data_IF_362236486952
#
_entry.id   IF_362236486952
#
_cell.length_a   1.000
_cell.length_b   1.000
_cell.length_c   1.000
_cell.angle_alpha   90.00
_cell.angle_beta   90.00
_cell.angle_gamma   90.00
#
_symmetry.space_group_name_H-M   'P 1'
#
loop_
_entity.id
_entity.type
_entity.pdbx_description
1 polymer ?
#
# COMPACT_ATOMS: atom_id res chain seq x y z
N UNK A 1 -0.12 -10.47 -23.27
CA UNK A 1 -1.36 -10.40 -23.61
C UNK A 1 -2.29 -9.09 -23.42
N UNK A 2 -2.46 -8.71 -24.37
CA UNK A 2 -3.33 -7.48 -24.38
C UNK A 2 -4.47 -7.36 -23.24
N UNK A 3 -4.37 -6.38 -21.79
CA UNK A 3 -5.08 -5.87 -21.08
C UNK A 3 -5.28 -4.74 -20.79
N UNK A 4 -6.45 -4.65 -20.80
CA UNK A 4 -7.37 -3.48 -20.70
C UNK A 4 -7.99 -3.63 -19.38
N UNK A 5 -7.33 -2.50 -18.50
CA UNK A 5 -8.40 -3.03 -16.96
C UNK A 5 -9.48 -1.21 -16.98
N UNK A 6 -10.61 -1.62 -16.33
CA UNK A 6 -11.41 -0.21 -16.44
C UNK A 6 -12.15 -0.16 -14.98
N UNK A 7 -11.65 1.23 -14.80
CA UNK A 7 -12.15 2.21 -13.33
C UNK A 7 -13.20 2.91 -13.09
N UNK A 8 -13.70 2.65 -12.29
CA UNK A 8 -15.20 3.49 -12.36
C UNK A 8 -14.39 5.35 -11.53
N UNK A 9 -13.26 5.04 -11.16
CA UNK A 9 -12.53 6.36 -10.38
C UNK A 9 -11.85 7.52 -11.74
N UNK A 10 -11.98 8.46 -11.32
CA UNK A 10 -11.51 9.32 -11.89
C UNK A 10 -10.20 9.46 -12.36
N UNK A 11 -8.83 8.98 -11.30
CA UNK A 11 -7.53 8.69 -11.59
C UNK A 11 -7.41 8.16 -10.31
N UNK A 12 -6.13 7.39 -10.52
CA UNK A 12 -5.38 6.25 -9.07
C UNK A 12 -5.41 6.91 -8.24
N UNK A 13 -5.70 8.61 -7.63
CA UNK A 13 -5.34 9.43 -6.64
C UNK A 13 -6.79 9.87 -6.09
N UNK A 14 -8.08 9.53 -6.86
CA UNK A 14 -8.97 10.00 -6.35
C UNK A 14 -9.81 9.32 -5.05
N UNK A 15 -9.85 10.70 -4.23
CA UNK A 15 -9.88 10.51 -2.94
C UNK A 15 -11.38 9.72 -2.84
N UNK A 16 -11.56 8.81 -1.62
CA UNK A 16 -12.84 7.78 -1.43
C UNK A 16 -12.95 7.70 0.22
N UNK A 17 -14.17 8.68 0.67
CA UNK A 17 -14.05 8.74 1.88
C UNK A 17 -14.21 7.80 2.95
N UNK A 18 -14.99 6.50 1.91
CA UNK A 18 -14.95 5.13 2.65
C UNK A 18 -13.97 4.10 2.50
N UNK A 19 -12.45 4.66 1.96
CA UNK A 19 -11.06 4.08 1.67
C UNK A 19 -10.50 4.55 2.86
N UNK A 20 -9.52 3.63 3.61
CA UNK A 20 -8.71 3.58 4.89
C UNK A 20 -7.54 5.18 3.79
N UNK A 21 -7.07 5.76 4.48
CA UNK A 21 -6.30 6.81 3.23
C UNK A 21 -4.52 5.96 3.65
N UNK A 22 -4.15 5.55 4.57
CA UNK A 22 -2.83 4.98 4.62
C UNK A 22 -3.24 2.91 4.66
N UNK A 23 -1.96 2.61 4.04
CA UNK A 23 -1.94 0.82 4.14
C UNK A 23 -0.62 1.00 4.81
N UNK A 24 -0.63 -0.44 5.31
CA UNK A 24 0.92 -1.28 5.75
C UNK A 24 1.42 -2.40 4.60
N UNK A 25 2.08 -2.00 4.41
CA UNK A 25 2.95 -3.20 3.18
C UNK A 25 3.58 -3.63 4.34
N UNK A 26 3.34 -4.64 4.68
CA UNK A 26 3.96 -5.93 5.65
C UNK A 26 4.59 -6.67 4.58
N UNK A 27 5.33 -7.46 5.24
CA UNK A 27 6.15 -8.52 4.52
C UNK A 27 5.29 -9.55 3.04
N UNK A 28 4.70 -9.70 3.31
CA UNK A 28 3.67 -10.47 2.35
C UNK A 28 2.47 -9.49 0.92
N UNK A 29 2.79 -8.50 1.67
CA UNK A 29 2.44 -7.07 0.30
C UNK A 29 3.81 -7.09 -0.43
N UNK A 30 4.69 -7.39 0.16
CA UNK A 30 5.95 -6.46 0.05
C UNK A 30 6.83 -7.68 -1.05
N UNK A 31 6.22 -9.07 -1.16
CA UNK A 31 6.30 -10.35 -1.80
C UNK A 31 6.32 -10.12 -3.05
N UNK A 32 4.89 -9.36 -3.05
CA UNK A 32 4.06 -9.05 -4.13
C UNK A 32 5.21 -7.69 -5.16
N UNK A 33 5.22 -6.52 -4.24
CA UNK A 33 5.89 -5.27 -4.71
C UNK A 33 7.08 -5.94 -5.36
N UNK A 34 7.63 -7.00 -4.52
CA UNK A 34 9.12 -7.07 -5.06
C UNK A 34 9.41 -7.75 -6.60
N UNK A 35 8.38 -9.20 -6.80
CA UNK A 35 7.68 -9.88 -7.87
C UNK A 35 7.86 -8.49 -8.97
N UNK A 36 6.74 -7.79 -8.96
CA UNK A 36 6.69 -6.59 -9.58
C UNK A 36 7.74 -5.54 -10.26
N UNK A 37 8.82 -5.47 -9.22
CA UNK A 37 9.47 -4.29 -9.41
C UNK A 37 9.06 -3.03 -8.51
N UNK A 38 8.60 -2.38 -7.89
CA UNK A 38 7.97 -1.51 -7.15
C UNK A 38 8.52 -1.60 -5.92
N UNK A 39 8.82 -2.17 -4.83
CA UNK A 39 8.98 -2.10 -3.57
C UNK A 39 10.03 -1.01 -3.53
N UNK A 40 11.13 -0.83 -3.82
CA UNK A 40 12.10 0.61 -4.09
C UNK A 40 11.36 1.93 -3.92
N UNK A 41 10.48 1.91 -5.11
CA UNK A 41 9.57 2.65 -5.04
C UNK A 41 8.47 3.50 -4.29
N UNK A 42 7.93 2.15 -3.04
CA UNK A 42 7.29 2.27 -2.53
C UNK A 42 8.21 2.90 -1.05
N UNK A 43 9.17 2.29 -0.76
CA UNK A 43 10.13 2.28 0.21
C UNK A 43 10.64 4.31 0.38
N UNK A 44 10.62 5.03 -1.08
CA UNK A 44 11.35 6.02 -1.09
C UNK A 44 9.75 7.04 -0.81
N UNK A 45 8.56 6.59 -1.36
CA UNK A 45 7.28 7.57 -1.02
C UNK A 45 6.94 7.28 0.22
N UNK A 46 6.65 6.06 0.83
CA UNK A 46 5.80 5.32 2.32
C UNK A 46 6.95 6.15 3.27
N UNK A 47 6.71 5.85 4.53
CA UNK A 47 7.53 6.05 5.96
C UNK A 47 7.75 4.48 6.51
N UNK A 48 9.05 4.22 6.34
CA UNK A 48 9.48 3.31 6.98
C UNK A 48 9.25 2.76 8.16
N UNK A 49 8.99 1.83 8.63
CA UNK A 49 8.76 1.65 10.10
C UNK A 49 10.00 1.22 10.63
N UNK A 50 11.18 1.02 10.16
CA UNK A 50 12.75 1.08 10.95
C UNK A 50 12.94 1.63 12.13
N UNK A 51 11.92 2.59 12.43
CA UNK A 51 12.19 3.49 13.73
C UNK A 51 10.66 3.90 14.21
N UNK A 52 9.57 2.96 14.37
CA UNK A 52 8.88 3.09 15.08
C UNK A 52 8.42 2.82 16.71
N UNK A 53 7.47 3.83 17.15
CA UNK A 53 7.79 3.83 18.49
C UNK A 53 6.29 3.68 18.81
N UNK A 54 6.07 2.82 20.01
CA UNK A 54 4.97 1.99 20.22
C UNK A 54 4.46 3.35 21.76
N UNK A 55 3.77 4.27 21.46
CA UNK A 55 3.41 4.77 22.99
C UNK A 55 2.09 3.38 23.54
N UNK A 56 1.89 3.43 24.76
CA UNK A 56 1.12 2.43 25.70
C UNK A 56 0.11 3.66 26.48
N UNK A 57 -1.04 3.83 26.53
CA UNK A 57 -1.48 4.85 27.19
C UNK A 57 -2.39 3.81 28.20
N UNK A 58 -2.00 4.46 29.99
CA UNK A 58 -2.51 3.39 30.90
C UNK A 58 -3.40 4.75 31.29
N UNK A 59 -4.98 4.01 31.39
CA UNK A 59 -6.39 4.83 32.45
C UNK A 59 -5.91 5.46 33.87
N UNK A 60 -4.60 5.39 33.83
CA UNK A 60 -4.59 5.04 35.80
C UNK A 60 -3.38 6.24 35.55
N UNK A 61 -3.85 7.56 35.59
CA UNK A 61 -2.60 8.28 35.56
C UNK A 61 -0.89 8.27 35.28
N UNK A 62 -0.58 7.07 35.52
CA UNK A 62 1.16 6.91 35.21
C UNK A 62 1.67 7.38 34.35
N UNK A 63 0.96 8.44 33.15
CA UNK A 63 1.62 8.67 32.03
C UNK A 63 2.08 8.09 31.10
N UNK A 64 2.88 8.54 30.06
CA UNK A 64 3.14 7.72 28.71
C UNK A 64 4.46 6.94 29.22
N UNK A 65 4.15 5.99 29.05
CA UNK A 65 5.49 5.68 29.32
C UNK A 65 6.48 5.11 27.78
N UNK A 66 7.59 4.95 28.34
CA UNK A 66 8.79 5.64 27.00
C UNK A 66 8.35 4.46 26.07
N UNK A 67 8.76 5.36 24.42
CA UNK A 67 8.62 4.43 23.32
C UNK A 67 9.16 3.31 22.93
N UNK A 68 8.55 2.01 22.80
CA UNK A 68 9.03 0.80 22.81
C UNK A 68 8.99 0.43 21.18
N UNK A 69 9.82 -0.42 21.28
CA UNK A 69 10.50 -0.59 19.57
C UNK A 69 9.29 -2.32 19.48
N UNK A 70 8.92 -2.13 18.62
CA UNK A 70 7.54 -3.16 17.75
C UNK A 70 8.01 -4.49 18.08
N UNK A 71 7.08 -5.40 18.12
CA UNK A 71 7.51 -7.00 17.75
C UNK A 71 7.68 -7.04 16.38
N UNK A 72 7.20 -6.51 15.16
CA UNK A 72 7.55 -6.35 13.81
C UNK A 72 8.78 -5.91 13.14
N UNK A 73 9.61 -6.00 14.51
CA UNK A 73 11.12 -6.04 14.11
C UNK A 73 11.45 -6.86 14.86
N UNK A 74 11.33 -8.04 15.57
CA UNK A 74 11.47 -8.70 16.45
C UNK A 74 11.67 -9.79 15.26
N UNK A 75 11.33 -10.29 13.94
CA UNK A 75 12.21 -11.33 13.24
C UNK A 75 13.27 -11.39 12.77
N UNK A 76 14.24 -11.56 13.66
CA UNK A 76 15.31 -12.66 13.47
C UNK A 76 16.38 -12.22 12.20
N UNK A 77 16.39 -11.64 11.54
CA UNK A 77 17.29 -11.36 10.62
C UNK A 77 17.19 -9.70 9.94
N UNK A 78 18.13 -9.24 10.17
CA UNK A 78 19.51 -7.97 9.76
C UNK A 78 18.64 -7.80 8.47
N UNK A 79 18.43 -8.61 7.56
CA UNK A 79 18.36 -8.85 6.06
C UNK A 79 17.09 -8.77 5.81
N UNK A 80 15.91 -8.25 6.17
CA UNK A 80 14.19 -8.38 5.83
C UNK A 80 14.06 -6.54 6.02
N UNK A 81 13.84 -6.00 4.77
CA UNK A 81 13.62 -4.32 4.80
C UNK A 81 12.65 -4.08 5.32
N UNK A 82 12.09 -2.94 6.09
CA UNK A 82 10.93 -3.29 6.98
C UNK A 82 9.85 -2.96 6.17
N UNK A 83 8.67 -3.34 6.75
CA UNK A 83 7.44 -2.61 6.46
C UNK A 83 7.17 -1.18 6.47
N UNK A 84 6.71 -0.51 5.50
CA UNK A 84 6.11 0.59 4.98
C UNK A 84 4.54 1.13 5.66
N UNK A 85 4.61 2.28 5.86
CA UNK A 85 2.86 2.96 5.22
C UNK A 85 3.11 3.62 4.74
N UNK A 86 2.26 3.59 3.21
CA UNK A 86 2.04 4.29 2.16
C UNK A 86 0.58 4.65 1.93
N UNK A 87 0.31 6.38 1.67
CA UNK A 87 -0.95 6.77 1.22
C UNK A 87 -1.47 5.42 0.16
N UNK A 88 -2.59 5.58 0.54
CA UNK A 88 -3.88 4.33 -0.68
C UNK A 88 -3.37 5.34 -1.85
N UNK A 89 -3.66 6.74 -2.52
CA UNK A 89 -2.94 7.24 -3.31
C UNK A 89 -1.90 7.21 -3.80
N UNK A 90 -0.79 7.23 -3.39
CA UNK A 90 0.67 6.95 -3.83
C UNK A 90 0.74 5.47 -4.02
N UNK A 91 0.27 4.55 -3.15
CA UNK A 91 0.44 3.32 -3.88
C UNK A 91 -0.31 2.70 -4.98
N UNK A 92 -1.46 2.96 -5.42
CA UNK A 92 -2.59 3.33 -6.49
C UNK A 92 -1.35 3.75 -7.52
N UNK A 93 -1.14 4.98 -7.19
CA UNK A 93 -0.26 5.92 -8.38
C UNK A 93 1.30 5.07 -8.78
N UNK A 94 1.98 4.52 -7.93
CA UNK A 94 2.98 3.61 -8.72
C UNK A 94 2.46 2.01 -9.63
N UNK A 95 1.44 1.70 -8.84
CA UNK A 95 0.74 0.48 -9.18
C UNK A 95 0.11 0.60 -10.98
N UNK A 96 -0.50 2.07 -11.13
CA UNK A 96 -0.95 2.56 -12.06
C UNK A 96 0.42 2.96 -13.42
N UNK A 97 1.44 3.53 -12.84
CA UNK A 97 2.56 3.48 -13.86
C UNK A 97 3.26 2.32 -13.90
N UNK A 98 3.26 1.44 -13.24
CA UNK A 98 3.53 -0.19 -13.44
C UNK A 98 3.27 -0.96 -14.38
N UNK A 99 1.90 -0.55 -14.49
CA UNK A 99 1.01 -1.62 -14.92
C UNK A 99 1.09 -0.85 -16.58
N UNK A 100 1.06 0.76 -17.01
CA UNK A 100 1.17 1.38 -18.11
C UNK A 100 2.56 0.78 -18.79
N UNK A 101 3.36 1.03 -17.51
CA UNK A 101 5.32 0.46 -18.23
C UNK A 101 4.45 -1.22 -18.52
N UNK A 102 4.40 -1.85 -18.61
CA UNK A 102 4.12 -3.00 -18.88
C UNK A 102 3.22 -3.17 -19.83
N UNK A 103 2.60 -2.22 -20.93
CA UNK A 103 1.66 -2.44 -21.91
C UNK A 103 0.32 -2.33 -21.29
N UNK A 104 -0.36 -2.38 -20.12
CA UNK A 104 -1.89 -2.19 -19.88
C UNK A 104 -2.48 -0.93 -20.23
N UNK A 105 -3.07 -1.11 -20.37
CA UNK A 105 -4.68 0.18 -21.11
C UNK A 105 -5.59 0.24 -19.88
N UNK A 106 -5.40 1.84 -19.33
CA UNK A 106 -6.23 1.57 -17.44
C UNK A 106 -7.01 2.92 -18.67
N UNK A 107 -8.55 2.31 -17.81
CA UNK A 107 -9.52 3.67 -18.53
C UNK A 107 -10.04 3.86 -16.93
N UNK A 108 -10.16 5.19 -16.65
CA UNK A 108 -10.71 5.66 -15.68
C UNK A 108 -12.29 6.21 -16.18
N UNK A 109 -12.78 6.44 -15.19
CA UNK A 109 -14.13 7.07 -15.41
C UNK A 109 -15.27 5.90 -15.63
N UNK A 110 -14.70 4.88 -15.76
CA UNK A 110 -16.11 3.57 -16.33
C UNK A 110 -16.25 3.17 -15.58
N UNK A 111 -17.91 3.03 -15.56
CA UNK A 111 -18.49 1.82 -14.51
C UNK A 111 -19.09 0.54 -15.46
N UNK A 112 -18.62 -1.04 -15.43
CA UNK A 112 -19.22 -1.93 -16.06
C UNK A 112 -20.60 -2.20 -15.27
N UNK A 113 -21.81 -1.85 -15.94
CA UNK A 113 -23.45 -2.11 -15.68
C UNK A 113 -24.11 -3.49 -15.73
N UNK A 114 -23.15 -4.06 -16.43
CA UNK A 114 -24.08 -5.16 -17.04
C UNK A 114 -22.37 -6.38 -17.84
N UNK A 115 -22.66 -7.50 -17.35
CA UNK A 115 -22.02 -8.56 -18.61
C UNK A 115 -22.81 -9.48 -19.39
N UNK A 116 -23.06 -8.93 -20.43
CA UNK A 116 -24.01 -10.01 -21.41
C UNK A 116 -22.70 -11.14 -21.82
N UNK A 117 -22.82 -11.99 -21.10
CA UNK A 117 -22.35 -13.69 -20.87
C UNK A 117 -23.19 -14.18 -22.09
N UNK A 118 -22.68 -14.22 -23.98
CA UNK A 118 -23.19 -14.75 -24.64
C UNK A 118 -22.14 -15.93 -24.76
N UNK A 119 -23.08 -17.05 -24.01
CA UNK A 119 -22.67 -18.46 -24.34
C UNK A 119 -23.18 -19.12 -25.65
#
# INVERSE_FOLDING_TARGET
>A
WDVTVVDKREAPDAFEVEKAYVYLVDSRGRQWTDAYGISDRMFETGVSLEKFTMNRVYGDKQGMPPPMKPLMGRTGSEDLPPSVWISRSQLLGIMDERARKAGVRIQYGATVNSIDAKN
#
